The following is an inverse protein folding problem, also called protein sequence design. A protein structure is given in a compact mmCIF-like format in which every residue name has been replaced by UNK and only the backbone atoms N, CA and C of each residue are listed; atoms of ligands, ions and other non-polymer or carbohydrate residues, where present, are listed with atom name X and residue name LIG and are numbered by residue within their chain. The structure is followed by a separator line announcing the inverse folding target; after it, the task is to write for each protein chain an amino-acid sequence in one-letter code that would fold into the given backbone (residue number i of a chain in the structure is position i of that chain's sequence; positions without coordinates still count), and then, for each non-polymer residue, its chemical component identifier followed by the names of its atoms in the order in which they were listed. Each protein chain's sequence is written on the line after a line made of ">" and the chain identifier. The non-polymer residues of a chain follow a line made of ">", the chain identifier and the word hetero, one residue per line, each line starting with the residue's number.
data_IF_865873082358
#
_entry.id   IF_865873082358
#
_cell.length_a   1.000
_cell.length_b   1.000
_cell.length_c   1.000
_cell.angle_alpha   90.00
_cell.angle_beta   90.00
_cell.angle_gamma   90.00
#
_symmetry.space_group_name_H-M   'P 1'
#
loop_
_entity.id
_entity.type
_entity.pdbx_description
1 polymer ?
#
# COMPACT_ATOMS: atom_id res chain seq x y z
N UNK A 1 2.33 36.20 5.18
CA UNK A 1 1.69 34.27 5.31
C UNK A 1 2.25 33.82 4.39
N UNK A 2 3.21 32.32 4.51
CA UNK A 2 3.77 31.48 3.86
C UNK A 2 2.84 30.89 2.65
N UNK A 3 3.23 31.03 1.41
CA UNK A 3 1.49 30.36 0.71
C UNK A 3 1.72 29.13 1.06
N UNK A 4 0.33 28.57 1.60
CA UNK A 4 0.41 27.10 2.35
C UNK A 4 0.20 26.10 0.93
N UNK A 5 1.11 25.18 1.54
CA UNK A 5 1.55 24.13 0.28
C UNK A 5 -0.08 23.39 -0.39
N UNK A 6 -0.08 23.56 -1.88
CA UNK A 6 -1.70 23.39 -1.79
C UNK A 6 -0.90 22.56 -3.54
N UNK A 7 -1.97 21.60 -4.04
CA UNK A 7 -2.04 21.03 -5.27
C UNK A 7 -3.33 21.95 -6.39
N UNK A 8 -1.94 21.85 -7.63
CA UNK A 8 -2.35 23.17 -8.52
C UNK A 8 -4.28 22.55 -8.80
N UNK A 9 -4.89 21.75 -8.50
CA UNK A 9 -6.00 21.36 -9.11
C UNK A 9 -6.39 20.05 -8.87
N UNK A 10 -7.38 19.54 -9.10
CA UNK A 10 -8.19 18.20 -8.74
C UNK A 10 -7.43 16.93 -9.40
N UNK A 11 -6.82 16.87 -10.37
CA UNK A 11 -6.26 16.47 -11.15
C UNK A 11 -4.71 15.80 -10.33
N UNK A 12 -3.90 17.24 -9.86
CA UNK A 12 -2.67 16.85 -9.15
C UNK A 12 -2.68 16.09 -8.15
N UNK A 13 -4.10 16.58 -6.95
CA UNK A 13 -4.54 15.49 -5.87
C UNK A 13 -5.17 14.24 -6.23
N UNK A 14 -5.61 13.82 -7.31
CA UNK A 14 -6.16 12.56 -7.63
C UNK A 14 -4.97 11.49 -8.45
N UNK A 15 -3.80 12.02 -8.70
CA UNK A 15 -2.87 11.29 -9.25
C UNK A 15 -1.98 10.94 -8.20
N UNK A 16 -1.26 12.21 -7.30
CA UNK A 16 -0.74 12.43 -5.77
C UNK A 16 -1.19 11.09 -5.09
N UNK A 17 -2.81 11.25 -4.65
CA UNK A 17 -2.85 10.17 -3.50
C UNK A 17 -3.65 8.84 -4.45
N UNK A 18 -3.56 8.92 -5.96
CA UNK A 18 -3.81 7.24 -6.40
C UNK A 18 -2.51 6.85 -6.52
N UNK A 19 -1.57 7.61 -6.90
CA UNK A 19 0.27 7.55 -6.47
C UNK A 19 0.46 6.62 -4.98
N UNK A 20 0.49 7.24 -4.31
CA UNK A 20 0.09 6.71 -2.61
C UNK A 20 -0.60 5.54 -2.43
N UNK A 21 -1.64 5.32 -2.87
CA UNK A 21 -2.94 4.13 -2.70
C UNK A 21 -1.92 3.24 -3.43
N UNK A 22 -1.35 3.54 -4.96
CA UNK A 22 -0.85 2.40 -5.52
C UNK A 22 0.35 2.30 -5.19
N UNK A 23 0.39 0.89 -4.14
CA UNK A 23 1.81 0.83 -3.71
C UNK A 23 2.36 -0.83 -3.69
N UNK A 24 3.43 -1.36 -3.61
CA UNK A 24 4.21 -2.34 -3.33
C UNK A 24 2.76 -3.43 -2.86
N UNK A 25 1.93 -3.23 -2.47
CA UNK A 25 0.56 -4.15 -1.67
C UNK A 25 -0.39 -4.77 -2.84
N UNK A 26 -0.42 -3.43 -3.76
CA UNK A 26 -1.07 -4.08 -5.08
C UNK A 26 -0.31 -4.76 -5.77
N UNK A 27 0.57 -4.88 -5.87
CA UNK A 27 1.50 -5.68 -6.92
C UNK A 27 1.78 -7.10 -6.47
N UNK A 28 2.46 -6.99 -4.83
CA UNK A 28 2.89 -8.60 -4.54
C UNK A 28 1.87 -9.09 -3.83
N UNK A 29 1.30 -8.51 -3.14
CA UNK A 29 -0.06 -9.11 -1.74
C UNK A 29 -1.15 -9.29 -2.82
N UNK A 30 -1.86 -8.24 -3.08
CA UNK A 30 -2.87 -8.44 -3.61
C UNK A 30 -3.31 -9.70 -4.58
N UNK A 31 -2.26 -10.23 -5.64
CA UNK A 31 -1.90 -11.04 -6.28
C UNK A 31 -1.83 -12.85 -5.78
N UNK A 32 -1.40 -12.63 -4.87
CA UNK A 32 -1.05 -13.53 -3.33
C UNK A 32 -2.68 -13.98 -2.97
N UNK A 33 -2.85 -13.14 -2.31
CA UNK A 33 -4.18 -13.01 -1.40
C UNK A 33 -5.22 -13.94 -2.15
N UNK A 34 -5.74 -13.21 -3.67
CA UNK A 34 -6.12 -13.43 -4.74
C UNK A 34 -6.19 -14.79 -5.16
N UNK A 35 -5.08 -15.68 -5.55
CA UNK A 35 -4.80 -16.57 -5.41
C UNK A 35 -4.96 -17.53 -4.67
N UNK A 36 -4.22 -17.29 -3.10
CA UNK A 36 -4.76 -17.87 -2.10
C UNK A 36 -6.60 -18.16 -1.80
N UNK A 37 -7.43 -17.63 -1.97
CA UNK A 37 -8.18 -17.33 -1.24
C UNK A 37 -9.55 -17.32 -2.89
N UNK A 38 -9.58 -17.91 -3.64
CA UNK A 38 -10.44 -18.64 -4.34
C UNK A 38 -10.60 -17.79 -5.88
N UNK A 39 -9.50 -17.13 -6.24
CA UNK A 39 -9.06 -16.27 -7.72
C UNK A 39 -10.31 -15.20 -7.65
N UNK A 40 -11.75 -15.51 -8.16
CA UNK A 40 -12.76 -14.56 -8.87
C UNK A 40 -13.68 -13.96 -7.63
N UNK A 41 -13.60 -15.16 -6.20
CA UNK A 41 -14.16 -15.07 -5.25
C UNK A 41 -13.87 -13.70 -4.14
N UNK A 42 -12.40 -13.84 -4.21
CA UNK A 42 -11.84 -12.85 -3.63
C UNK A 42 -12.09 -11.40 -4.00
N UNK A 43 -11.64 -11.48 -5.87
CA UNK A 43 -12.22 -10.39 -6.31
C UNK A 43 -13.47 -10.01 -5.82
N UNK A 44 -14.44 -10.73 -5.83
CA UNK A 44 -16.07 -10.20 -5.90
C UNK A 44 -15.83 -9.36 -4.40
N UNK A 45 -15.47 -10.05 -3.42
CA UNK A 45 -15.61 -9.86 -1.83
C UNK A 45 -14.58 -8.33 -1.77
N UNK A 46 -13.38 -8.06 -2.71
CA UNK A 46 -13.08 -7.12 -2.38
C UNK A 46 -13.06 -5.72 -3.23
N UNK A 47 -14.29 -6.24 -4.52
CA UNK A 47 -14.56 -4.98 -4.96
C UNK A 47 -15.80 -4.41 -3.98
N UNK A 48 -17.09 -5.29 -3.35
CA UNK A 48 -18.02 -4.98 -2.69
C UNK A 48 -17.48 -4.14 -1.76
N UNK A 49 -16.36 -4.74 -0.41
CA UNK A 49 -15.42 -3.86 0.22
C UNK A 49 -15.07 -2.53 -0.12
N UNK A 50 -14.13 -2.40 -1.57
CA UNK A 50 -13.87 -1.24 -1.92
C UNK A 50 -15.68 -0.24 -2.29
N UNK A 51 -16.36 -0.58 -2.79
CA UNK A 51 -17.61 0.54 -2.94
C UNK A 51 -18.54 0.50 -1.49
N UNK A 52 -17.92 -0.13 -0.96
CA UNK A 52 -18.84 0.14 0.40
C UNK A 52 -17.65 0.88 1.63
N UNK A 53 -16.65 0.52 1.94
CA UNK A 53 -15.80 0.12 2.99
C UNK A 53 -14.58 1.52 2.59
N UNK A 54 -14.02 1.06 1.59
CA UNK A 54 -12.91 1.58 1.08
C UNK A 54 -13.03 3.03 0.87
N UNK A 55 -14.48 3.90 0.18
CA UNK A 55 -14.85 4.82 -0.09
C UNK A 55 -15.26 5.70 1.57
N UNK A 56 -15.43 5.01 2.08
CA UNK A 56 -15.89 5.59 3.51
C UNK A 56 -15.06 5.91 4.26
N UNK A 57 -13.64 5.38 4.15
CA UNK A 57 -12.41 5.61 5.06
C UNK A 57 -11.66 6.40 4.20
N UNK A 58 -11.48 6.57 2.99
CA UNK A 58 -10.67 7.57 2.29
C UNK A 58 -11.36 9.17 2.26
N UNK A 59 -12.67 9.03 2.22
CA UNK A 59 -13.67 10.14 2.36
C UNK A 59 -13.77 10.46 3.34
N UNK A 60 -13.54 10.04 4.89
CA UNK A 60 -13.59 10.31 5.71
C UNK A 60 -11.62 10.99 6.00
N UNK A 61 -11.01 10.53 5.72
CA UNK A 61 -9.46 10.91 5.85
C UNK A 61 -9.37 12.36 5.06
N UNK A 62 -9.50 12.50 3.69
CA UNK A 62 -9.38 13.90 2.87
C UNK A 62 -10.39 14.58 3.43
N UNK A 63 -11.88 14.63 4.17
CA UNK A 63 -12.36 15.32 3.98
C UNK A 63 -12.13 16.32 4.99
N UNK A 64 -11.82 15.12 6.23
CA UNK A 64 -11.25 15.69 7.41
C UNK A 64 -9.84 17.13 7.41
N UNK A 65 -9.07 16.43 6.25
CA UNK A 65 -7.49 17.34 5.82
C UNK A 65 -8.39 18.55 5.48
N UNK A 66 -8.97 18.39 4.39
CA UNK A 66 -9.52 19.27 3.30
C UNK A 66 -10.38 20.08 4.18
N UNK A 67 -11.23 19.99 5.40
CA UNK A 67 -11.87 21.10 6.52
C UNK A 67 -11.32 21.76 7.17
N UNK A 68 -10.01 21.36 7.74
CA UNK A 68 -9.39 21.37 9.15
C UNK A 68 -8.02 22.28 8.22
N UNK A 69 -8.23 22.26 7.60
CA UNK A 69 -6.60 22.24 6.83
C UNK A 69 -5.44 22.46 7.40
N UNK A 70 -5.66 21.13 8.03
CA UNK A 70 -4.27 20.58 9.07
C UNK A 70 -3.37 19.32 8.56
N UNK A 71 -2.68 19.32 9.46
CA UNK A 71 -2.24 17.71 8.90
C UNK A 71 -2.35 17.00 10.05
N UNK A 72 -2.32 15.56 9.82
CA UNK A 72 -3.20 14.44 11.50
C UNK A 72 -3.15 14.66 12.50
N UNK A 73 -2.07 15.71 12.69
CA UNK A 73 -1.87 15.71 14.18
C UNK A 73 -2.29 16.15 14.54
N UNK A 74 -2.89 17.65 14.21
CA UNK A 74 -3.97 18.42 14.39
C UNK A 74 -4.77 18.56 14.24
N UNK A 75 -5.74 18.14 13.36
CA UNK A 75 -6.76 17.80 12.61
C UNK A 75 -7.47 17.23 13.47
N UNK A 76 -7.44 15.63 14.33
CA UNK A 76 -8.04 15.47 14.77
C UNK A 76 -8.90 16.31 16.34
N UNK A 77 -7.52 16.75 16.86
CA UNK A 77 -7.69 17.94 17.75
C UNK A 77 -9.03 19.59 17.28
N UNK A 78 -9.17 19.77 16.16
CA UNK A 78 -10.08 20.41 15.35
C UNK A 78 -11.22 19.84 15.70
N UNK A 79 -10.97 18.54 15.23
CA UNK A 79 -12.89 18.09 15.45
C UNK A 79 -13.25 17.49 16.91
N UNK A 80 -12.16 17.59 17.59
CA UNK A 80 -12.30 17.75 19.61
C UNK A 80 -11.25 17.21 20.08
N UNK A 81 -11.12 18.52 21.18
CA UNK A 81 -9.93 18.38 21.90
C UNK A 81 -9.39 17.09 22.85
N UNK A 82 -10.43 16.32 23.49
CA UNK A 82 -10.08 15.44 24.04
C UNK A 82 -9.76 14.03 22.81
N UNK A 83 -10.08 14.29 21.63
CA UNK A 83 -9.41 13.26 20.70
C UNK A 83 -8.23 13.22 20.03
N UNK A 84 -7.14 14.48 20.73
CA UNK A 84 -6.15 14.98 20.37
C UNK A 84 -5.30 13.67 19.90
N UNK A 85 -5.16 12.54 21.59
CA UNK A 85 -4.44 11.78 21.44
C UNK A 85 -4.37 10.54 19.52
N UNK A 86 -5.65 10.70 19.40
CA UNK A 86 -5.18 10.00 17.92
C UNK A 86 -4.32 10.27 16.82
N UNK A 87 -4.43 11.97 16.90
CA UNK A 87 -3.15 12.31 16.23
C UNK A 87 -1.82 12.18 16.46
N UNK A 88 -1.46 11.67 17.46
CA UNK A 88 0.00 11.34 18.00
C UNK A 88 -0.31 9.99 17.14
N UNK A 89 -1.25 8.70 17.52
CA UNK A 89 -1.22 7.50 17.35
C UNK A 89 -0.87 7.37 15.49
N UNK A 90 -1.69 8.20 15.32
CA UNK A 90 -1.81 8.31 13.35
C UNK A 90 -0.34 8.98 12.97
N UNK A 91 0.31 9.97 13.37
CA UNK A 91 1.54 10.10 13.34
C UNK A 91 2.57 9.11 13.78
N UNK A 92 2.15 8.26 13.94
CA UNK A 92 2.90 7.13 14.50
C UNK A 92 3.39 5.89 13.67
N UNK A 93 2.10 6.02 13.07
CA UNK A 93 2.18 4.96 11.60
C UNK A 93 3.07 4.97 10.48
N UNK A 94 3.62 6.20 10.30
CA UNK A 94 4.39 6.75 9.06
C UNK A 94 5.43 7.04 9.59
N UNK A 95 5.79 7.55 10.87
CA UNK A 95 6.68 7.14 11.44
C UNK A 95 7.80 5.74 11.28
N UNK A 96 7.17 4.76 11.95
CA UNK A 96 7.12 3.40 11.66
C UNK A 96 7.43 2.80 10.48
N UNK A 97 6.44 2.92 9.29
CA UNK A 97 6.85 2.41 7.85
C UNK A 97 7.68 2.98 7.36
N UNK A 98 8.29 4.32 7.50
CA UNK A 98 9.09 5.16 7.18
C UNK A 98 10.33 4.19 7.17
N UNK A 99 10.92 3.66 8.85
CA UNK A 99 11.99 2.84 8.72
C UNK A 99 12.36 2.03 8.09
N UNK A 100 11.33 0.74 7.38
CA UNK A 100 11.23 -0.34 6.63
C UNK A 100 11.20 -0.25 4.94
N UNK A 101 9.83 0.68 4.90
CA UNK A 101 9.60 1.09 3.30
C UNK A 101 10.93 1.55 1.89
N UNK A 102 11.65 2.18 3.15
CA UNK A 102 12.89 2.50 2.12
C UNK A 102 13.87 1.63 1.87
N UNK A 103 13.44 0.32 2.83
CA UNK A 103 14.58 -0.79 2.58
C UNK A 103 13.90 -1.81 1.63
N UNK A 104 12.84 -1.56 1.76
CA UNK A 104 12.32 -2.54 0.27
C UNK A 104 12.23 -1.73 -0.81
N UNK A 105 12.34 -0.79 -0.92
CA UNK A 105 12.60 0.20 -2.31
C UNK A 105 14.03 0.07 -2.16
N UNK A 106 15.00 -0.39 -1.99
CA UNK A 106 16.15 -0.60 -1.96
C UNK A 106 16.00 -1.94 -2.66
N UNK A 107 15.44 -2.79 -2.34
CA UNK A 107 15.64 -4.67 -2.82
C UNK A 107 15.24 -4.62 -4.33
N UNK A 108 13.84 -3.49 -4.41
CA UNK A 108 13.30 -3.13 -5.84
C UNK A 108 14.74 -2.53 -6.74
N UNK A 109 15.30 -1.65 -6.72
CA UNK A 109 16.28 -0.72 -7.09
C UNK A 109 17.02 -2.06 -7.19
N UNK A 110 18.15 -2.97 -6.59
CA UNK A 110 18.76 -4.00 -6.57
C UNK A 110 18.46 -4.71 -8.11
N UNK A 111 17.26 -5.07 -7.76
CA UNK A 111 17.03 -6.07 -8.63
C UNK A 111 16.86 -5.65 -10.35
N UNK A 112 16.16 -4.44 -10.23
CA UNK A 112 15.83 -3.16 -11.36
C UNK A 112 17.04 -2.98 -12.04
N UNK A 113 18.24 -2.95 -10.89
CA UNK A 113 19.43 -3.01 -11.71
C UNK A 113 20.46 -4.32 -12.35
N UNK A 114 19.98 -5.03 -11.60
CA UNK A 114 20.33 -6.62 -12.20
C UNK A 114 19.76 -6.87 -13.50
N UNK A 115 18.67 -7.01 -14.05
CA UNK A 115 18.31 -6.96 -14.91
C UNK A 115 18.32 -6.19 -16.00
N UNK A 116 18.70 -4.37 -16.15
CA UNK A 116 19.48 -3.53 -16.67
C UNK A 116 20.79 -3.52 -16.93
N UNK A 117 22.02 -4.15 -16.28
CA UNK A 117 22.85 -4.76 -16.86
C UNK A 117 23.24 -6.20 -17.02
N UNK A 118 22.08 -7.05 -16.43
CA UNK A 118 22.67 -8.49 -17.06
C UNK A 118 21.63 -9.06 -16.95
N UNK A 119 21.95 -10.43 -17.23
CA UNK A 119 20.56 -11.53 -17.44
C UNK A 119 19.25 -11.16 -16.79
N UNK A 120 19.54 -10.98 -15.39
CA UNK A 120 18.94 -11.47 -14.21
C UNK A 120 18.95 -12.51 -13.90
N UNK A 121 19.68 -13.99 -14.34
CA UNK A 121 19.45 -15.36 -14.24
C UNK A 121 19.90 -15.28 -12.63
N UNK A 122 20.76 -15.05 -12.42
CA UNK A 122 21.68 -14.53 -10.99
C UNK A 122 20.62 -14.34 -9.76
N UNK A 123 19.44 -13.30 -9.80
CA UNK A 123 18.43 -13.60 -8.95
C UNK A 123 17.15 -14.65 -9.28
N UNK A 124 16.76 -15.42 -10.11
CA UNK A 124 16.87 -16.73 -10.05
C UNK A 124 17.21 -17.76 -9.35
N UNK A 125 19.08 -17.99 -9.29
CA UNK A 125 19.10 -18.83 -7.99
C UNK A 125 18.67 -18.94 -6.82
N UNK A 126 18.97 -20.35 -6.30
CA UNK A 126 17.70 -20.44 -4.65
C UNK A 126 19.02 -19.60 -4.05
N UNK A 127 18.73 -18.43 -3.13
CA UNK A 127 19.44 -18.26 -1.62
C UNK A 127 19.65 -17.03 -1.93
N UNK A 128 19.63 -16.34 -3.57
CA UNK A 128 19.95 -15.35 -4.04
C UNK A 128 19.72 -13.84 -3.16
N UNK A 129 18.20 -14.09 -3.03
CA UNK A 129 17.46 -12.57 -2.81
C UNK A 129 17.73 -13.15 -0.88
N UNK A 130 17.75 -14.31 -0.40
CA UNK A 130 19.02 -14.57 1.34
C UNK A 130 20.05 -13.69 1.27
N UNK A 131 20.95 -13.66 0.38
CA UNK A 131 22.48 -13.53 0.56
C UNK A 131 22.64 -12.40 0.30
N UNK A 132 21.72 -11.61 -0.41
CA UNK A 132 21.37 -10.31 -0.43
C UNK A 132 21.23 -9.07 0.50
N UNK A 133 19.72 -9.87 1.28
CA UNK A 133 19.41 -9.16 2.28
C UNK A 133 20.27 -9.30 3.69
N UNK A 134 20.94 -10.72 3.44
CA UNK A 134 21.97 -10.50 4.61
C UNK A 134 23.40 -10.20 4.60
N UNK A 135 24.00 -9.29 3.36
CA UNK A 135 24.84 -9.14 3.04
C UNK A 135 25.21 -7.60 3.73
N UNK A 136 26.42 -6.99 4.16
CA UNK A 136 26.18 -6.07 5.23
C UNK A 136 26.41 -4.66 4.56
N UNK A 137 26.76 -4.74 3.09
CA UNK A 137 27.12 -3.46 2.54
C UNK A 137 25.54 -3.22 1.53
N UNK A 138 25.39 -4.28 0.39
CA UNK A 138 24.74 -4.08 -0.49
C UNK A 138 23.46 -3.75 0.00
N UNK A 139 22.62 -4.30 0.72
CA UNK A 139 21.21 -3.82 0.75
C UNK A 139 21.13 -1.78 1.08
N UNK A 140 22.26 -2.12 1.99
CA UNK A 140 22.05 -0.09 2.43
C UNK A 140 22.70 0.19 1.44
N UNK A 141 23.30 0.06 0.38
CA UNK A 141 23.71 1.10 -1.02
C UNK A 141 22.39 1.04 -1.99
N UNK A 142 21.98 0.09 -2.36
CA UNK A 142 20.66 0.39 -2.99
C UNK A 142 19.27 0.97 -2.07
N UNK A 143 19.37 0.43 -1.41
CA UNK A 143 18.50 1.87 0.13
C UNK A 143 19.07 2.99 0.34
N UNK A 144 20.26 3.65 0.39
CA UNK A 144 20.49 4.95 0.35
C UNK A 144 20.20 5.60 -1.23
N UNK A 145 20.32 4.76 -2.64
CA UNK A 145 19.70 5.29 -4.02
C UNK A 145 18.04 5.37 -3.48
N UNK A 146 17.41 4.68 -3.11
CA UNK A 146 15.86 4.81 -3.36
C UNK A 146 15.80 5.47 -2.32
N UNK A 147 16.28 6.20 -0.89
CA UNK A 147 15.79 6.95 -0.01
C UNK A 147 15.93 8.45 -0.62
N UNK A 148 17.52 8.46 -1.01
CA UNK A 148 17.69 9.84 -1.78
C UNK A 148 16.85 10.44 -3.17
N UNK A 149 16.27 9.35 -3.56
CA UNK A 149 14.87 9.78 -4.81
C UNK A 149 13.79 10.22 -4.49
N UNK A 150 13.39 9.27 -3.11
CA UNK A 150 12.10 10.08 -1.94
C UNK A 150 12.69 10.97 -1.32
N UNK A 151 13.47 11.58 -0.58
CA UNK A 151 13.67 12.65 -0.49
C UNK A 151 13.93 14.09 -1.01
N UNK A 152 14.62 13.60 -2.55
CA UNK A 152 14.59 15.20 -3.60
C UNK A 152 12.85 14.93 -3.59
N UNK A 153 12.34 14.12 -4.06
CA UNK A 153 10.95 14.31 -4.69
C UNK A 153 10.08 15.56 -3.35
N UNK A 154 10.43 14.57 -2.46
CA UNK A 154 9.53 15.61 -0.86
C UNK A 154 10.27 17.00 -0.71
N UNK A 155 11.58 16.90 -0.97
CA UNK A 155 12.18 18.24 -0.92
C UNK A 155 12.23 19.38 -1.79
N UNK A 156 11.56 19.31 -3.45
CA UNK A 156 10.79 19.96 -3.95
C UNK A 156 9.69 20.22 -3.64
N UNK A 157 9.23 19.66 -2.99
CA UNK A 157 7.58 20.44 -2.56
C UNK A 157 6.26 19.80 -3.14
N UNK A 158 5.18 19.84 -2.89
CA UNK A 158 4.14 19.34 -3.41
C UNK A 158 3.69 19.49 -4.66
N UNK A 159 3.45 21.01 -5.13
CA UNK A 159 3.39 21.27 -6.44
C UNK A 159 4.47 20.86 -7.57
N UNK A 160 5.85 21.35 -7.31
CA UNK A 160 6.86 21.01 -8.00
C UNK A 160 7.62 19.19 -7.98
N UNK A 161 7.46 18.68 -6.32
CA UNK A 161 7.79 17.98 -6.71
C UNK A 161 6.83 16.60 -7.04
N UNK A 162 6.33 16.20 -5.70
CA UNK A 162 5.09 15.19 -5.12
C UNK A 162 4.06 15.20 -6.27
N UNK A 163 3.23 16.39 -7.08
CA UNK A 163 2.36 16.25 -8.13
C UNK A 163 3.02 15.81 -9.25
N UNK A 164 3.94 16.95 -9.83
CA UNK A 164 4.41 16.48 -10.80
C UNK A 164 5.21 15.17 -11.20
N UNK A 165 5.68 15.09 -10.33
CA UNK A 165 6.61 13.87 -10.52
C UNK A 165 5.10 12.50 -10.98
N UNK A 166 4.03 12.37 -9.98
CA UNK A 166 2.99 11.50 -9.84
C UNK A 166 2.27 11.74 -10.95
N UNK A 167 2.26 13.15 -12.06
CA UNK A 167 1.67 13.29 -13.17
C UNK A 167 2.16 12.35 -14.61
N UNK A 168 3.71 12.07 -14.15
CA UNK A 168 4.46 11.53 -15.08
C UNK A 168 4.64 10.07 -14.75
N UNK A 169 4.90 9.90 -13.58
CA UNK A 169 4.84 8.09 -13.16
C UNK A 169 3.64 7.62 -12.90
N UNK A 170 2.28 8.16 -13.30
CA UNK A 170 1.48 6.84 -12.50
C UNK A 170 0.81 6.73 -14.12
N UNK A 171 1.00 7.53 -15.23
CA UNK A 171 0.31 6.88 -16.41
C UNK A 171 1.28 6.07 -17.14
N UNK A 172 2.24 6.28 -16.94
CA UNK A 172 3.75 5.04 -17.03
C UNK A 172 3.64 4.59 -16.58
N UNK A 173 3.54 4.34 -14.78
CA UNK A 173 3.40 2.65 -14.34
C UNK A 173 1.72 2.31 -15.01
N UNK A 174 0.64 3.16 -15.00
CA UNK A 174 0.06 2.57 -16.11
C UNK A 174 0.15 1.49 -16.94
N UNK A 175 1.09 2.09 -17.74
CA UNK A 175 1.16 1.27 -19.18
C UNK A 175 2.41 0.15 -18.73
N UNK A 176 2.76 0.45 -18.41
CA UNK A 176 4.06 -0.72 -17.74
C UNK A 176 3.07 -2.05 -17.39
N UNK A 177 2.59 -1.95 -16.18
CA UNK A 177 1.18 -2.79 -15.70
C UNK A 177 0.96 -3.78 -17.26
N UNK A 178 -0.39 -2.48 -17.72
CA UNK A 178 -0.97 -3.36 -19.15
C UNK A 178 -0.57 -3.50 -19.97
N UNK A 179 1.40 -3.41 -20.35
CA UNK A 179 2.19 -3.81 -21.26
C UNK A 179 2.11 -5.31 -20.52
N UNK A 180 2.75 -5.58 -19.54
CA UNK A 180 3.35 -6.97 -19.64
C UNK A 180 2.13 -7.64 -18.80
N UNK A 181 0.45 -7.13 -18.15
CA UNK A 181 -1.03 -8.29 -18.17
C UNK A 181 -1.01 -8.30 -19.36
N UNK A 182 -1.01 -8.07 -20.83
CA UNK A 182 -1.32 -8.25 -21.84
C UNK A 182 -0.25 -9.24 -22.63
N UNK A 183 0.95 -8.77 -22.06
CA UNK A 183 1.81 -9.93 -22.65
C UNK A 183 1.72 -11.56 -22.12
N UNK A 184 1.28 -11.50 -20.74
CA UNK A 184 1.28 -12.46 -19.28
C UNK A 184 0.01 -13.64 -20.17
N UNK A 185 -0.80 -12.51 -21.01
CA UNK A 185 -1.97 -13.76 -21.41
C UNK A 185 -1.82 -14.42 -22.40
N UNK A 186 -0.58 -14.33 -23.43
CA UNK A 186 0.17 -14.74 -24.67
C UNK A 186 0.88 -15.94 -24.15
N UNK A 187 1.61 -15.95 -22.85
CA UNK A 187 2.58 -17.08 -22.44
C UNK A 187 1.79 -18.54 -22.66
N UNK A 188 2.41 -19.29 -22.85
CA UNK A 188 2.57 -20.75 -23.20
C UNK A 188 3.64 -21.40 -22.92
N UNK A 189 3.76 -22.57 -22.04
CA UNK A 189 4.58 -23.51 -21.42
C UNK A 189 4.71 -24.82 -21.12
N UNK A 190 5.30 -25.30 -21.69
CA UNK A 190 5.09 -27.18 -21.52
C UNK A 190 6.52 -27.58 -20.51
N UNK A 191 6.01 -28.00 -19.29
CA UNK A 191 6.79 -28.57 -18.20
C UNK A 191 7.14 -30.17 -18.98
N UNK A 192 8.58 -30.35 -17.85
CA UNK A 192 8.93 -31.67 -18.08
C UNK A 192 8.13 -32.78 -18.29
N UNK A 193 7.00 -32.66 -17.67
CA UNK A 193 6.03 -34.07 -17.53
C UNK A 193 5.23 -33.82 -18.88
N UNK A 194 5.56 -33.08 -19.99
CA UNK A 194 4.68 -32.44 -21.41
C UNK A 194 3.24 -32.01 -20.92
N UNK A 195 3.35 -31.78 -20.05
CA UNK A 195 1.92 -30.44 -19.41
C UNK A 195 1.99 -29.37 -20.24
N UNK A 196 0.91 -28.40 -20.54
CA UNK A 196 1.16 -27.57 -21.12
C UNK A 196 0.63 -26.45 -20.48
N UNK A 197 0.72 -25.27 -20.02
CA UNK A 197 0.04 -24.06 -19.50
C UNK A 197 -0.05 -22.78 -20.01
N UNK A 198 -1.20 -22.47 -20.10
CA UNK A 198 -1.34 -21.17 -20.86
C UNK A 198 -1.56 -20.26 -19.77
N UNK A 199 -1.67 -18.98 -20.21
CA UNK A 199 -1.50 -17.56 -20.01
C UNK A 199 -3.23 -17.28 -19.83
N UNK A 200 -3.94 -17.69 -20.48
CA UNK A 200 -5.57 -17.47 -20.68
C UNK A 200 -6.21 -18.58 -19.43
N UNK A 201 -5.25 -19.86 -19.00
CA UNK A 201 -6.05 -20.46 -17.76
C UNK A 201 -5.45 -20.35 -16.84
N UNK A 202 -3.98 -19.47 -16.79
CA UNK A 202 -3.97 -18.86 -15.65
C UNK A 202 -4.89 -17.48 -15.28
N UNK A 203 -5.51 -16.93 -16.51
CA UNK A 203 -6.25 -15.70 -16.48
C UNK A 203 -7.84 -16.44 -15.80
N UNK A 204 -8.02 -17.44 -16.14
CA UNK A 204 -9.28 -18.28 -16.17
C UNK A 204 -9.17 -18.59 -14.17
N UNK A 205 -7.76 -18.94 -13.42
CA UNK A 205 -7.68 -19.26 -11.91
C UNK A 205 -8.13 -17.85 -11.37
N UNK A 206 -7.38 -16.70 -11.98
CA UNK A 206 -7.56 -15.16 -11.23
C UNK A 206 -8.75 -14.61 -11.06
N UNK A 207 -9.93 -15.26 -12.82
CA UNK A 207 -11.51 -14.54 -12.62
C UNK A 207 -12.22 -15.08 -12.10
N UNK A 208 -12.35 -16.43 -12.05
CA UNK A 208 -13.00 -17.65 -12.09
C UNK A 208 -13.18 -17.91 -10.43
N UNK A 209 -14.67 -17.58 -9.79
CA UNK A 209 -14.45 -17.98 -8.71
C UNK A 209 -14.94 -19.13 -8.01
N UNK A 210 -13.84 -20.07 -7.28
CA UNK A 210 -13.91 -20.98 -6.37
C UNK A 210 -14.84 -20.84 -5.09
N UNK A 211 -15.50 -21.75 -5.37
CA UNK A 211 -17.17 -22.05 -4.07
C UNK A 211 -16.54 -23.39 -3.61
N UNK A 212 -15.31 -23.91 -3.86
CA UNK A 212 -15.00 -25.46 -3.76
C UNK A 212 -14.70 -25.73 -2.07
N UNK A 213 -15.57 -26.32 -1.14
CA UNK A 213 -15.50 -26.20 0.09
C UNK A 213 -15.27 -25.15 0.63
N UNK A 214 -16.36 -24.07 0.66
CA UNK A 214 -16.59 -22.73 1.19
C UNK A 214 -18.05 -22.91 2.36
N UNK A 215 -17.04 -22.56 3.63
CA UNK A 215 -17.38 -22.80 4.25
C UNK A 215 -17.76 -21.46 5.06
N UNK A 216 -18.35 -21.16 5.89
CA UNK A 216 -18.78 -19.87 6.65
C UNK A 216 -17.19 -19.25 7.24
N UNK A 217 -16.34 -20.22 7.60
CA UNK A 217 -14.84 -19.71 8.40
C UNK A 217 -14.19 -19.31 7.28
N UNK A 218 -14.39 -20.08 6.54
CA UNK A 218 -13.66 -20.07 4.86
C UNK A 218 -13.71 -18.50 4.32
N UNK A 219 -15.15 -18.21 4.49
CA UNK A 219 -15.42 -16.74 3.87
C UNK A 219 -15.39 -15.73 4.56
N UNK A 220 -15.39 -16.14 5.50
CA UNK A 220 -14.89 -14.91 7.17
C UNK A 220 -13.29 -14.99 6.41
N UNK A 221 -12.97 -15.40 6.69
CA UNK A 221 -11.09 -15.39 6.27
C UNK A 221 -10.57 -14.46 4.98
N UNK A 222 -11.60 -15.06 4.09
CA UNK A 222 -11.75 -14.17 2.37
C UNK A 222 -11.78 -13.10 2.83
N UNK A 223 -12.89 -12.74 3.66
CA UNK A 223 -13.60 -10.74 3.72
C UNK A 223 -12.55 -10.43 4.67
N UNK A 224 -12.02 -11.10 5.42
CA UNK A 224 -10.57 -9.92 6.69
C UNK A 224 -9.21 -10.13 5.63
N UNK A 225 -8.81 -11.14 5.20
CA UNK A 225 -7.79 -10.99 4.29
C UNK A 225 -8.31 -10.00 2.91
N UNK A 226 -9.00 -9.78 2.48
CA UNK A 226 -9.72 -8.90 1.54
C UNK A 226 -9.68 -7.51 2.20
N UNK A 227 -10.27 -7.34 3.13
CA UNK A 227 -10.49 -6.48 3.97
C UNK A 227 -8.90 -5.08 4.56
N UNK A 228 -7.91 -6.39 4.95
CA UNK A 228 -7.04 -6.05 5.44
C UNK A 228 -6.03 -5.47 4.12
N UNK A 229 -6.22 -6.04 3.04
CA UNK A 229 -5.91 -5.20 1.39
C UNK A 229 -6.27 -4.55 1.16
N UNK A 230 -7.24 -3.91 1.19
CA UNK A 230 -8.13 -2.37 1.49
C UNK A 230 -7.42 -1.53 1.85
N UNK A 231 -7.11 -2.23 3.26
CA UNK A 231 -7.03 -1.36 3.99
C UNK A 231 -5.66 -0.75 3.77
N UNK A 232 -4.51 -1.37 3.81
CA UNK A 232 -3.30 -1.35 3.18
C UNK A 232 -3.26 -0.54 1.82
N UNK A 233 -3.93 -0.82 1.40
CA UNK A 233 -3.87 -0.04 -0.59
C UNK A 233 -4.25 1.36 -0.21
N UNK A 234 -5.38 1.80 0.41
CA UNK A 234 -5.62 3.38 0.12
C UNK A 234 -4.99 4.16 1.22
N UNK A 235 -4.13 3.15 1.50
CA UNK A 235 -3.60 4.56 2.36
C UNK A 235 -3.94 4.99 3.33
N UNK A 236 -5.11 4.79 4.06
CA UNK A 236 -6.08 5.43 5.04
C UNK A 236 -6.14 4.63 6.49
N UNK A 237 -5.98 5.44 7.72
CA UNK A 237 -5.54 5.78 9.12
C UNK A 237 -4.37 6.08 9.50
N UNK A 238 -3.31 6.28 7.93
CA UNK A 238 -2.14 6.61 8.52
C UNK A 238 -1.20 8.30 8.28
N UNK A 239 -2.65 8.81 8.38
CA UNK A 239 -2.26 10.04 8.32
C UNK A 239 -1.88 10.76 6.88
N UNK A 240 -1.92 9.87 5.79
CA UNK A 240 -1.39 10.28 4.74
C UNK A 240 -2.66 11.38 3.86
N UNK A 241 -3.70 10.49 3.70
CA UNK A 241 -5.13 11.39 3.22
C UNK A 241 -5.34 12.52 3.78
N UNK A 242 -5.41 12.37 4.78
CA UNK A 242 -5.30 14.00 6.21
C UNK A 242 -4.67 15.01 5.68
N UNK A 243 -3.10 14.33 5.41
CA UNK A 243 -2.34 15.68 5.14
C UNK A 243 -2.40 15.87 3.51
N UNK A 244 -2.63 15.16 2.58
CA UNK A 244 -2.94 15.50 1.22
C UNK A 244 -4.26 15.99 1.39
N UNK A 245 -5.05 15.95 1.88
CA UNK A 245 -6.73 17.07 2.00
C UNK A 245 -5.99 18.12 2.16
N UNK A 246 -5.43 18.01 3.27
CA UNK A 246 -5.03 19.60 3.54
C UNK A 246 -4.75 20.28 2.68
N UNK A 247 -4.47 20.06 1.71
CA UNK A 247 -3.71 20.47 0.27
C UNK A 247 -4.24 20.72 -0.49
N UNK A 248 -5.57 20.31 -0.29
CA UNK A 248 -6.79 20.23 -1.76
C UNK A 248 -7.52 21.65 -1.92
N UNK A 249 -7.75 22.06 -2.53
CA UNK A 249 -8.33 23.24 -2.27
C UNK A 249 -10.28 23.65 -2.62
N UNK A 250 -10.37 24.50 -1.62
CA UNK A 250 -11.85 24.29 -1.46
C UNK A 250 -12.92 24.08 -2.64
N UNK A 251 -12.48 24.50 -3.92
CA UNK A 251 -13.12 24.21 -5.07
C UNK A 251 -13.35 23.07 -5.96
N UNK A 252 -12.39 22.00 -5.31
CA UNK A 252 -12.46 20.73 -5.67
C UNK A 252 -13.44 19.80 -4.98
N UNK A 253 -14.00 19.05 -6.05
CA UNK A 253 -15.31 18.44 -6.40
C UNK A 253 -14.61 17.03 -4.68
N UNK A 254 -14.78 16.69 -4.02
CA UNK A 254 -14.35 15.66 -3.31
C UNK A 254 -14.66 13.95 -3.72
N UNK A 255 -16.20 14.08 -4.11
CA UNK A 255 -16.92 13.05 -4.52
C UNK A 255 -16.26 12.73 -5.38
N UNK A 256 -16.34 13.11 -6.74
CA UNK A 256 -15.54 12.99 -7.65
C UNK A 256 -14.25 12.42 -8.03
N UNK A 257 -13.27 12.84 -6.99
CA UNK A 257 -11.70 13.10 -6.91
C UNK A 257 -11.39 11.67 -6.15
N UNK A 258 -12.52 11.53 -4.82
CA UNK A 258 -12.13 10.14 -4.12
C UNK A 258 -12.34 8.70 -5.42
N UNK A 259 -14.25 9.23 -5.78
CA UNK A 259 -14.02 7.95 -6.67
C UNK A 259 -12.97 7.45 -8.09
N UNK A 260 -12.32 8.50 -8.30
CA UNK A 260 -11.09 8.32 -9.21
C UNK A 260 -9.75 8.01 -8.51
N UNK A 261 -9.31 7.94 -7.09
CA UNK A 261 -8.79 7.82 -6.63
C UNK A 261 -9.21 6.05 -6.14
N UNK A 262 -10.16 5.56 -5.94
CA UNK A 262 -10.48 4.17 -5.60
C UNK A 262 -10.09 3.74 -7.05
N UNK A 263 -11.21 3.89 -8.21
CA UNK A 263 -10.94 3.18 -9.52
C UNK A 263 -9.74 3.12 -10.18
N UNK A 264 -8.79 4.34 -9.52
CA UNK A 264 -7.24 3.63 -9.90
C UNK A 264 -6.81 2.63 -9.59
N UNK A 265 -7.01 3.32 -7.90
CA UNK A 265 -6.32 1.89 -7.07
C UNK A 265 -6.52 0.56 -7.50
N UNK A 266 -8.06 0.18 -7.59
CA UNK A 266 -8.45 -1.13 -7.49
C UNK A 266 -8.65 -1.43 -9.34
N UNK A 267 -8.40 -0.82 -10.01
CA UNK A 267 -8.21 -1.17 -11.26
C UNK A 267 -6.62 -1.80 -11.88
N UNK A 268 -5.21 -0.61 -10.86
CA UNK A 268 -4.41 -0.89 -11.11
C UNK A 268 -3.97 -2.32 -10.30
N UNK A 269 -5.01 -2.73 -9.33
CA UNK A 269 -4.52 -3.84 -8.15
C UNK A 269 -5.40 -5.34 -9.00
N UNK A 270 -5.77 -4.85 -9.64
CA UNK A 270 -6.64 -5.86 -10.86
C UNK A 270 -5.81 -5.99 -11.48
N UNK A 271 -5.26 -5.01 -12.52
CA UNK A 271 -4.32 -5.16 -13.45
C UNK A 271 -3.16 -6.06 -12.91
N UNK A 272 -2.60 -5.81 -11.85
CA UNK A 272 -1.06 -6.41 -11.35
C UNK A 272 -1.46 -8.05 -11.33
N UNK A 273 -2.80 -8.23 -10.79
CA UNK A 273 -3.22 -9.53 -10.64
C UNK A 273 -2.85 -10.31 -11.77
N UNK A 274 -3.47 -9.53 -12.77
CA UNK A 274 -3.44 -9.99 -14.18
C UNK A 274 -2.19 -10.43 -14.76
N UNK A 275 -1.29 -9.42 -14.53
CA UNK A 275 0.31 -9.23 -15.05
C UNK A 275 0.85 -10.63 -14.20
N UNK A 276 0.64 -10.96 -13.15
CA UNK A 276 1.65 -11.94 -12.03
C UNK A 276 0.81 -13.36 -12.30
N UNK A 277 -0.26 -13.79 -11.43
CA UNK A 277 -1.08 -14.66 -11.77
C UNK A 277 -0.98 -15.98 -12.88
N UNK A 278 -1.27 -15.07 -14.26
CA UNK A 278 -1.22 -15.74 -15.25
C UNK A 278 0.49 -16.53 -15.62
N UNK A 279 1.35 -15.28 -15.27
CA UNK A 279 2.97 -15.23 -15.42
C UNK A 279 3.02 -16.27 -14.61
N UNK A 280 2.87 -16.81 -13.11
CA UNK A 280 3.44 -17.68 -12.56
C UNK A 280 2.80 -18.84 -12.70
N UNK A 281 1.22 -18.84 -12.83
CA UNK A 281 0.93 -20.20 -13.08
C UNK A 281 1.53 -20.98 -14.59
N UNK A 282 1.69 -20.08 -14.87
CA UNK A 282 2.35 -20.83 -16.89
C UNK A 282 3.65 -21.82 -16.36
N UNK A 283 4.44 -20.92 -15.50
CA UNK A 283 5.63 -21.37 -15.29
C UNK A 283 5.63 -22.33 -14.28
N UNK A 284 5.03 -21.79 -12.95
CA UNK A 284 4.96 -22.52 -11.78
C UNK A 284 3.92 -22.86 -11.29
N UNK A 285 2.92 -23.36 -11.73
CA UNK A 285 1.75 -23.61 -11.28
C UNK A 285 1.07 -22.83 -10.44
N UNK A 286 0.49 -23.53 -9.42
CA UNK A 286 -0.67 -22.80 -8.49
C UNK A 286 0.61 -22.83 -7.12
N UNK A 287 1.50 -23.50 -6.87
CA UNK A 287 2.38 -24.20 -6.28
C UNK A 287 3.39 -22.81 -6.12
N UNK A 288 2.84 -22.36 -6.89
CA UNK A 288 4.88 -21.02 -7.52
C UNK A 288 3.74 -19.46 -6.49
N UNK A 289 2.42 -19.69 -6.14
CA UNK A 289 2.30 -18.28 -5.52
C UNK A 289 2.48 -18.04 -4.41
N UNK A 290 4.21 -17.87 -3.87
CA UNK A 290 4.36 -17.53 -2.28
C UNK A 290 3.76 -16.18 -1.72
N UNK A 291 3.81 -16.40 -0.93
CA UNK A 291 3.32 -14.90 -0.26
C UNK A 291 4.60 -13.57 0.06
N UNK A 292 4.19 -12.90 0.11
CA UNK A 292 4.88 -11.33 0.45
C UNK A 292 6.18 -11.22 -0.55
N UNK A 293 7.53 -10.82 0.23
CA UNK A 293 8.68 -10.77 -0.83
C UNK A 293 9.09 -11.81 -1.54
N UNK A 294 8.93 -13.21 -1.26
CA UNK A 294 9.21 -14.44 -1.70
C UNK A 294 8.62 -14.28 -2.63
N UNK A 295 7.46 -13.59 -3.25
CA UNK A 295 6.55 -14.03 -4.57
C UNK A 295 7.50 -12.82 -5.51
N UNK A 296 7.76 -11.73 -5.04
CA UNK A 296 8.30 -10.50 -6.11
C UNK A 296 10.17 -11.19 -6.00
N UNK A 297 10.66 -11.46 -5.12
CA UNK A 297 12.41 -11.67 -5.17
C UNK A 297 12.50 -13.35 -5.48
N UNK A 298 11.67 -14.27 -4.97
CA UNK A 298 12.01 -15.35 -5.76
C UNK A 298 11.02 -16.05 -7.09
N UNK A 299 10.12 -16.04 -6.35
CA UNK A 299 9.45 -16.94 -7.53
C UNK A 299 9.40 -16.04 -9.20
N UNK A 300 8.82 -14.69 -9.29
CA UNK A 300 9.43 -14.17 -9.92
C UNK A 300 10.40 -13.91 -11.38
N UNK A 301 11.35 -13.90 -10.84
CA UNK A 301 12.88 -14.05 -11.07
C UNK A 301 12.55 -15.77 -11.69
N UNK A 302 12.33 -16.33 -11.22
CA UNK A 302 12.40 -17.90 -11.39
C UNK A 302 11.72 -17.79 -12.88
N UNK A 303 10.40 -16.77 -12.85
CA UNK A 303 9.32 -16.96 -14.22
C UNK A 303 10.15 -16.25 -15.38
N UNK A 304 10.86 -15.13 -15.05
CA UNK A 304 11.79 -14.32 -16.09
C UNK A 304 12.97 -15.16 -16.18
N UNK A 305 13.49 -15.95 -15.55
CA UNK A 305 14.82 -16.80 -15.88
C UNK A 305 13.90 -17.79 -17.44
N UNK A 306 13.09 -18.32 -16.82
CA UNK A 306 12.17 -19.65 -17.41
C UNK A 306 11.75 -19.00 -19.02
N UNK A 307 11.39 -17.46 -19.05
CA UNK A 307 10.99 -16.51 -20.18
C UNK A 307 12.42 -16.68 -21.27
N UNK A 308 13.36 -16.59 -20.89
CA UNK A 308 14.56 -16.60 -21.54
C UNK A 308 15.41 -15.12 -22.07
N UNK A 309 15.53 -14.98 -23.33
CA UNK A 309 16.21 -13.63 -23.18
C UNK A 309 14.90 -12.42 -23.12
N UNK A 310 13.75 -12.70 -23.70
CA UNK A 310 12.58 -12.04 -22.82
C UNK A 310 12.40 -11.47 -21.81
N UNK A 311 12.48 -12.44 -21.10
CA UNK A 311 12.26 -12.54 -19.29
C UNK A 311 13.33 -11.50 -18.86
N UNK A 312 14.63 -11.14 -19.32
CA UNK A 312 15.49 -9.98 -18.87
C UNK A 312 14.91 -8.71 -19.28
N UNK A 313 13.70 -8.17 -20.01
CA UNK A 313 12.99 -7.07 -20.47
C UNK A 313 12.15 -6.91 -19.70
N UNK A 314 10.91 -7.84 -19.86
CA UNK A 314 10.47 -8.30 -19.02
C UNK A 314 10.19 -7.87 -17.61
N UNK A 315 11.23 -8.16 -16.52
CA UNK A 315 11.93 -8.24 -15.72
C UNK A 315 12.75 -7.18 -15.18
N UNK A 316 13.37 -6.51 -16.48
CA UNK A 316 13.66 -4.89 -15.82
C UNK A 316 11.89 -4.39 -16.09
N UNK A 317 11.18 -3.97 -17.26
CA UNK A 317 9.79 -3.41 -17.52
C UNK A 317 9.22 -3.51 -15.68
N UNK A 318 8.78 -5.04 -14.86
CA UNK A 318 8.37 -5.33 -14.06
C UNK A 318 9.11 -4.29 -12.87
N UNK A 319 10.34 -4.71 -12.66
CA UNK A 319 10.99 -3.87 -11.30
C UNK A 319 10.91 -2.28 -11.70
N UNK A 320 11.01 -1.58 -12.70
CA UNK A 320 10.58 -0.78 -12.91
C UNK A 320 9.02 0.19 -12.38
N UNK A 321 8.42 -0.97 -12.72
CA UNK A 321 6.56 -0.88 -12.45
C UNK A 321 6.87 -0.45 -10.89
N UNK A 322 7.18 -1.97 -10.06
CA UNK A 322 7.46 -2.27 -8.81
C UNK A 322 8.11 -1.21 -8.20
N UNK A 323 8.94 -0.45 -8.45
CA UNK A 323 9.81 0.94 -8.19
C UNK A 323 9.23 2.05 -8.29
N UNK A 324 8.57 2.51 -9.44
CA UNK A 324 7.15 3.82 -9.73
C UNK A 324 6.31 3.69 -8.49
N UNK A 325 5.81 2.40 -7.72
CA UNK A 325 4.57 2.29 -7.22
C UNK A 325 5.17 2.45 -5.87
N UNK A 326 6.58 1.32 -5.56
CA UNK A 326 7.54 2.06 -4.27
C UNK A 326 7.54 3.63 -4.10
N UNK A 327 8.16 3.90 -4.93
CA UNK A 327 8.73 5.55 -4.63
C UNK A 327 7.37 6.40 -4.52
N UNK A 328 6.05 6.40 -5.04
CA UNK A 328 5.70 7.39 -4.97
C UNK A 328 4.46 7.35 -3.66
N UNK A 329 4.57 5.79 -3.14
CA UNK A 329 3.80 5.68 -1.58
C UNK A 329 4.89 6.17 -0.39
N UNK A 330 5.99 5.82 -1.14
CA UNK A 330 6.97 6.01 0.23
C UNK A 330 7.64 7.59 0.08
N UNK A 331 7.13 8.61 -1.04
CA UNK A 331 7.04 9.99 -1.05
C UNK A 331 6.17 10.25 -0.33
N UNK A 332 4.92 9.94 -0.32
CA UNK A 332 3.79 9.99 0.51
C UNK A 332 3.91 9.70 2.27
N UNK A 333 4.10 8.59 2.79
CA UNK A 333 4.96 8.55 3.97
C UNK A 333 5.88 9.47 4.51
N UNK A 334 7.27 9.74 3.34
CA UNK A 334 7.84 11.33 3.60
C UNK A 334 7.64 12.07 4.15
N UNK A 335 6.28 12.81 2.95
CA UNK A 335 5.51 13.96 3.37
C UNK A 335 4.69 13.96 4.12
N UNK A 336 4.07 13.12 4.42
CA UNK A 336 3.39 13.27 5.87
C UNK A 336 4.10 13.53 7.07
N UNK A 337 5.47 12.90 7.35
CA UNK A 337 6.46 13.23 8.22
C UNK A 337 7.13 14.37 8.42
N UNK A 338 7.05 15.05 6.98
CA UNK A 338 8.08 16.01 7.40
C UNK A 338 6.78 17.44 7.35
N UNK A 339 5.57 17.11 6.52
CA UNK A 339 4.40 17.55 7.23
C UNK A 339 3.92 18.24 8.51
N UNK A 340 3.96 17.24 9.08
CA UNK A 340 3.76 17.01 10.73
C UNK A 340 5.33 17.71 11.22
N UNK A 341 6.07 17.17 10.98
CA UNK A 341 7.33 18.12 11.48
C UNK A 341 7.43 19.07 11.46
N UNK A 342 7.43 20.06 10.64
CA UNK A 342 7.14 21.39 10.16
C UNK A 342 6.01 22.14 11.18
N UNK A 343 4.88 21.89 11.49
CA UNK A 343 3.97 21.70 11.90
C UNK A 343 4.39 22.12 13.91
N UNK A 344 5.05 20.77 14.30
CA UNK A 344 5.88 20.62 15.86
C UNK A 344 7.04 21.43 15.67
N UNK A 345 7.39 21.79 15.07
CA UNK A 345 8.99 22.07 15.36
C UNK A 345 8.97 23.25 14.85
N UNK A 346 7.79 24.23 14.08
CA UNK A 346 8.11 25.36 13.44
C UNK A 346 8.69 25.83 12.82
N UNK A 347 9.87 24.78 11.75
CA UNK A 347 10.94 25.16 10.60
C UNK A 347 10.50 24.77 9.59
N UNK A 348 11.47 25.49 8.42
CA UNK A 348 11.17 25.18 7.10
C UNK A 348 11.36 23.62 6.69
N UNK A 349 10.96 23.46 5.30
CA UNK A 349 10.81 22.46 4.98
C UNK A 349 12.12 21.68 4.47
N UNK A 350 12.94 22.56 4.47
CA UNK A 350 14.74 22.11 3.98
C UNK A 350 14.70 21.70 5.24
N UNK A 351 14.76 22.29 6.21
CA UNK A 351 15.48 21.43 7.57
C UNK A 351 14.51 20.47 8.20
N UNK A 352 13.21 19.91 7.87
CA UNK A 352 12.54 19.23 8.00
C UNK A 352 12.63 18.22 7.60
N UNK A 353 13.01 17.72 6.22
CA UNK A 353 13.45 16.96 5.29
C UNK A 353 14.82 16.36 5.28
N UNK A 354 15.66 17.27 5.88
CA UNK A 354 16.96 17.06 5.91
C UNK A 354 17.06 15.72 7.78
N UNK A 355 16.11 16.53 8.53
CA UNK A 355 16.10 15.84 9.95
C UNK A 355 15.13 14.58 9.12
N UNK A 356 13.83 14.65 9.16
CA UNK A 356 13.47 13.32 8.34
C UNK A 356 14.51 12.41 7.43
N UNK A 357 15.05 12.59 6.62
CA UNK A 357 15.94 12.71 5.83
C UNK A 357 17.29 11.32 7.03
N UNK A 358 17.20 12.41 7.65
CA UNK A 358 18.53 11.59 8.81
C UNK A 358 17.58 10.37 9.71
N UNK A 359 16.33 10.71 10.22
CA UNK A 359 15.71 9.50 10.55
C UNK A 359 15.92 8.27 9.86
N UNK A 360 15.06 8.56 8.63
CA UNK A 360 14.99 7.32 7.87
C UNK A 360 16.10 6.69 7.17
N UNK A 361 17.19 7.48 7.23
CA UNK A 361 18.44 6.18 7.36
C UNK A 361 19.08 5.70 8.15
N UNK A 362 19.04 6.55 9.19
CA UNK A 362 19.61 6.20 10.40
C UNK A 362 18.70 4.63 10.90
N UNK A 363 17.22 4.39 11.04
CA UNK A 363 16.40 3.64 11.08
C UNK A 363 16.69 2.27 9.85
N UNK A 364 16.31 2.68 8.82
CA UNK A 364 16.81 1.67 7.94
C UNK A 364 17.92 1.27 7.74
N UNK A 365 19.22 1.69 8.04
CA UNK A 365 20.41 1.15 8.22
C UNK A 365 20.30 -0.24 9.53
N UNK A 366 19.39 0.10 10.39
CA UNK A 366 19.52 -0.63 11.37
C UNK A 366 18.41 -1.93 11.33
N UNK A 367 17.24 -1.69 10.25
CA UNK A 367 16.17 -2.70 8.94
C UNK A 367 17.47 -3.68 8.68
N UNK A 368 18.48 -3.40 7.99
CA UNK A 368 18.74 -3.99 6.98
C UNK A 368 20.26 -4.50 7.76
N UNK A 369 20.57 -3.92 9.00
CA UNK A 369 21.48 -5.14 10.03
C UNK A 369 20.79 -6.17 11.03
N UNK A 370 19.13 -5.97 10.88
CA UNK A 370 18.58 -6.94 11.97
C UNK A 370 18.18 -8.20 10.78
N UNK A 371 19.02 -8.25 9.61
CA UNK A 371 19.06 -9.50 8.83
C UNK A 371 20.66 -10.25 8.56
N UNK A 372 21.45 -9.32 9.54
CA UNK A 372 22.89 -9.91 9.53
C UNK A 372 23.50 -9.70 10.79
N UNK A 373 23.79 -8.81 11.48
CA UNK A 373 24.69 -8.14 12.40
C UNK A 373 23.46 -8.21 14.15
N UNK A 374 22.43 -7.60 14.01
CA UNK A 374 20.96 -7.34 14.59
C UNK A 374 20.40 -8.17 14.37
N UNK A 375 20.83 -9.89 13.76
CA UNK A 375 19.73 -10.78 13.53
C UNK A 375 18.92 -10.92 15.03
N UNK A 376 17.58 -11.17 14.69
CA UNK A 376 16.91 -11.81 15.97
C UNK A 376 15.78 -12.31 14.84
N UNK A 377 14.99 -13.33 16.02
CA UNK A 377 13.88 -14.21 15.47
C UNK A 377 12.82 -14.09 16.72
N UNK A 378 11.51 -13.59 16.68
CA UNK A 378 10.55 -13.77 17.55
C UNK A 378 9.45 -14.08 16.87
N UNK A 379 8.62 -15.18 17.82
CA UNK A 379 7.24 -15.03 17.35
C UNK A 379 6.34 -14.07 17.38
N UNK A 380 5.57 -13.37 16.63
CA UNK A 380 4.92 -12.29 16.98
C UNK A 380 3.17 -13.27 17.19
N UNK A 381 2.11 -12.16 18.48
CA UNK A 381 0.88 -12.50 18.43
C UNK A 381 -0.19 -12.98 17.65
N UNK A 382 0.37 -13.25 16.17
CA UNK A 382 -0.54 -13.91 14.96
C UNK A 382 0.18 -15.38 14.68
N UNK A 383 1.40 -15.45 15.85
CA UNK A 383 1.83 -16.96 15.35
C UNK A 383 3.08 -17.28 14.12
N UNK A 384 2.92 -15.93 13.77
CA UNK A 384 4.29 -15.86 12.68
C UNK A 384 5.53 -15.34 13.15
N UNK A 385 6.71 -15.87 12.59
CA UNK A 385 8.22 -15.48 12.70
C UNK A 385 8.10 -14.66 12.07
N UNK A 386 9.03 -13.54 13.23
CA UNK A 386 9.24 -12.03 12.42
C UNK A 386 10.93 -11.67 13.01
N UNK A 387 11.16 -10.94 12.25
CA UNK A 387 12.79 -10.28 12.14
C UNK A 387 11.93 -8.67 12.24
N UNK A 388 12.99 -7.84 12.27
CA UNK A 388 13.37 -6.28 12.83
C UNK A 388 12.23 -5.59 11.41
N UNK A 389 12.00 -5.63 10.42
CA UNK A 389 11.55 -5.38 9.84
C UNK A 389 9.89 -6.07 9.57
N UNK A 390 9.50 -6.73 9.96
CA UNK A 390 8.32 -7.72 10.40
C UNK A 390 7.74 -7.08 11.48
N UNK A 391 8.41 -6.94 12.83
CA UNK A 391 7.91 -6.34 13.50
C UNK A 391 7.74 -4.78 13.53
N UNK A 392 8.36 -3.88 13.05
CA UNK A 392 7.92 -2.98 12.36
C UNK A 392 6.57 -2.98 11.70
N UNK A 393 6.70 -3.64 10.77
CA UNK A 393 5.12 -3.42 9.65
C UNK A 393 3.93 -3.98 10.52
N UNK A 394 4.23 -5.09 11.61
CA UNK A 394 3.68 -5.74 12.64
C UNK A 394 2.66 -4.75 13.35
N UNK A 395 3.68 -3.76 13.94
CA UNK A 395 3.15 -2.98 14.74
C UNK A 395 2.30 -1.57 13.94
N UNK A 396 2.70 -1.16 13.08
CA UNK A 396 2.33 -0.13 12.64
C UNK A 396 0.88 -0.78 11.22
N UNK A 397 0.66 -1.93 10.82
CA UNK A 397 -0.32 -2.19 10.16
C UNK A 397 -1.33 -2.97 10.70
N UNK A 398 -0.93 -4.04 11.29
CA UNK A 398 -1.44 -5.31 11.99
C UNK A 398 -2.35 -4.45 13.49
N UNK A 399 -1.19 -3.88 13.72
CA UNK A 399 -1.80 -2.78 15.31
C UNK A 399 -2.60 -1.84 15.66
N UNK A 400 -1.73 -0.89 14.73
CA UNK A 400 -1.99 0.48 14.53
C UNK A 400 -3.19 1.08 14.01
N UNK A 401 -3.00 0.65 12.51
CA UNK A 401 -3.91 1.41 11.86
C UNK A 401 -5.42 0.62 11.81
N UNK A 402 -5.54 -0.78 12.04
CA UNK A 402 -6.95 -0.72 12.40
C UNK A 402 -7.66 -0.10 13.50
N UNK A 403 -6.70 -0.34 14.94
CA UNK A 403 -6.93 0.77 16.28
C UNK A 403 -7.42 2.09 15.99
N UNK A 404 -6.50 2.64 15.12
CA UNK A 404 -6.76 3.92 14.63
C UNK A 404 -8.14 4.22 13.69
N UNK A 405 -8.17 3.26 12.92
CA UNK A 405 -9.87 3.05 12.03
C UNK A 405 -10.84 3.22 12.75
N UNK A 406 -10.62 1.91 13.72
CA UNK A 406 -11.58 1.97 15.08
C UNK A 406 -11.75 2.74 15.70
N UNK A 407 -11.05 3.67 16.00
CA UNK A 407 -11.34 5.39 16.91
C UNK A 407 -11.58 6.19 16.01
N UNK A 408 -11.29 6.31 14.47
CA UNK A 408 -11.66 7.38 13.97
C UNK A 408 -13.22 7.33 13.67
N UNK A 409 -13.67 6.18 13.52
CA UNK A 409 -14.94 5.53 13.19
C UNK A 409 -16.05 6.12 14.11
N UNK A 410 -15.58 6.02 15.34
CA UNK A 410 -16.24 6.41 16.56
C UNK A 410 -16.33 7.42 16.60
N UNK A 411 -15.00 8.48 16.69
CA UNK A 411 -15.19 10.17 16.74
C UNK A 411 -16.47 10.50 15.39
N UNK A 412 -16.21 9.95 14.56
CA UNK A 412 -16.85 10.55 13.26
C UNK A 412 -18.15 10.28 13.55
N UNK A 413 -18.18 8.61 13.29
CA UNK A 413 -19.53 8.28 13.49
C UNK A 413 -20.32 8.93 14.88
N UNK A 414 -20.00 8.87 15.87
CA UNK A 414 -21.04 9.15 16.77
C UNK A 414 -20.40 10.08 18.06
N UNK A 415 -19.17 10.90 17.99
CA UNK A 415 -19.06 12.45 18.45
C UNK A 415 -18.94 13.45 18.05
N UNK A 416 -18.53 13.38 16.44
CA UNK A 416 -18.79 14.67 15.50
C UNK A 416 -20.04 14.27 14.59
N UNK A 417 -20.58 13.27 14.62
CA UNK A 417 -21.55 12.81 13.80
C UNK A 417 -21.12 12.96 11.80
N UNK A 418 -21.73 11.77 11.15
CA UNK A 418 -21.47 11.78 10.03
C UNK A 418 -21.61 13.06 9.04
N UNK A 419 -22.59 13.30 9.57
CA UNK A 419 -22.95 14.70 8.96
C UNK A 419 -22.14 16.65 8.81
N UNK A 420 -21.05 15.48 9.58
CA UNK A 420 -20.26 16.75 9.69
C UNK A 420 -18.95 16.73 8.25
N UNK A 421 -18.93 15.13 7.76
CA UNK A 421 -17.85 14.79 6.65
C UNK A 421 -18.99 15.38 5.53
N UNK A 422 -20.29 14.92 5.23
CA UNK A 422 -21.32 14.98 4.42
C UNK A 422 -21.02 16.49 3.99
N UNK A 423 -21.69 17.22 4.56
CA UNK A 423 -21.67 18.79 4.81
C UNK A 423 -20.13 19.38 4.34
N UNK A 424 -18.92 18.90 4.08
CA UNK A 424 -17.55 19.31 3.37
C UNK A 424 -17.31 18.90 2.04
N UNK A 425 -18.01 17.47 1.63
CA UNK A 425 -18.34 17.23 0.63
C UNK A 425 -19.12 17.69 -0.15
N UNK A 426 -20.54 17.99 0.32
CA UNK A 426 -21.20 18.81 -0.56
C UNK A 426 -20.67 20.01 -0.61
N UNK A 427 -20.02 20.81 0.07
CA UNK A 427 -19.46 22.38 0.30
C UNK A 427 -19.83 23.16 -1.09
N UNK A 428 -19.55 22.76 -2.33
CA UNK A 428 -19.57 23.58 -3.76
C UNK A 428 -21.01 23.60 -3.84
N UNK A 429 -22.15 22.63 -3.80
CA UNK A 429 -23.29 22.05 -4.20
C UNK A 429 -23.48 20.90 -4.74
N UNK A 430 -21.58 20.09 -4.48
CA UNK A 430 -21.84 18.33 -5.31
C UNK A 430 -22.93 17.73 -4.67
N UNK A 431 -23.28 16.80 -5.20
CA UNK A 431 -24.46 15.95 -4.48
C UNK A 431 -23.41 14.63 -4.30
N UNK A 432 -23.40 14.00 -3.08
CA UNK A 432 -23.49 13.09 -2.20
C UNK A 432 -23.76 12.10 -2.13
N UNK A 433 -24.32 10.99 -3.45
CA UNK A 433 -25.19 9.89 -3.21
C UNK A 433 -25.16 9.35 -2.68
N UNK A 434 -23.98 8.85 -1.70
CA UNK A 434 -24.14 7.87 -1.15
C UNK A 434 -23.63 8.13 0.05
N UNK A 435 -24.17 9.53 0.54
CA UNK A 435 -24.58 9.74 2.04
C UNK A 435 -25.23 8.89 3.12
N UNK A 436 -26.30 8.32 2.75
CA UNK A 436 -26.89 7.69 3.43
C UNK A 436 -26.12 6.28 3.68
N UNK A 437 -25.33 5.47 2.78
CA UNK A 437 -24.55 4.25 2.89
C UNK A 437 -23.33 5.34 3.63
N UNK A 438 -23.14 5.87 3.25
CA UNK A 438 -21.51 6.46 4.76
C UNK A 438 -21.68 6.65 5.63
N UNK A 439 -23.42 7.23 6.38
CA UNK A 439 -23.55 7.50 7.69
C UNK A 439 -23.87 6.01 7.92
N UNK A 440 -24.21 4.81 7.22
CA UNK A 440 -24.45 3.71 7.91
C UNK A 440 -23.00 3.29 8.23
N UNK A 441 -22.57 2.97 7.30
CA UNK A 441 -20.78 2.74 7.54
C UNK A 441 -20.32 3.01 8.35
N UNK A 442 -20.05 4.01 8.59
CA UNK A 442 -19.10 4.89 9.80
C UNK A 442 -19.40 4.48 10.74
N UNK A 443 -21.36 4.68 11.23
CA UNK A 443 -21.81 4.65 12.69
C UNK A 443 -21.52 3.17 12.86
N UNK A 444 -22.08 1.81 11.82
CA UNK A 444 -21.99 1.00 12.53
C UNK A 444 -21.08 -0.68 12.06
N UNK A 445 -21.03 -0.25 10.64
CA UNK A 445 -20.08 -1.46 10.02
C UNK A 445 -19.13 -1.09 9.97
N UNK A 446 -18.07 -0.06 10.21
CA UNK A 446 -16.65 0.31 10.18
C UNK A 446 -16.41 -0.02 11.18
N UNK A 447 -17.03 0.04 12.55
CA UNK A 447 -16.05 -0.11 13.83
C UNK A 447 -16.36 -1.41 14.29
N UNK A 448 -17.64 -1.93 13.76
CA UNK A 448 -17.73 -3.78 14.29
C UNK A 448 -16.38 -4.25 13.55
N UNK A 449 -16.50 -3.78 12.22
CA UNK A 449 -15.43 -4.86 11.47
C UNK A 449 -14.14 -4.16 11.59
N UNK A 450 -13.91 -3.28 12.16
CA UNK A 450 -12.49 -2.29 12.40
C UNK A 450 -11.93 -3.53 13.81
N UNK A 451 -12.92 -3.64 14.88
CA UNK A 451 -12.96 -4.29 16.27
C UNK A 451 -12.27 -5.50 15.65
N UNK A 452 -13.50 -6.58 14.82
CA UNK A 452 -13.01 -7.49 14.27
C UNK A 452 -11.73 -7.85 13.99
N UNK A 453 -11.08 -7.05 12.90
CA UNK A 453 -9.86 -7.01 12.67
C UNK A 453 -8.47 -6.60 13.32
N UNK A 454 -9.07 -5.78 13.86
CA UNK A 454 -8.01 -5.29 15.18
C UNK A 454 -7.32 -6.85 16.14
N UNK A 455 -8.96 -7.31 16.27
CA UNK A 455 -8.59 -8.06 17.42
C UNK A 455 -8.08 -9.82 16.76
N UNK A 456 -8.62 -9.87 15.62
CA UNK A 456 -8.13 -11.09 14.47
C UNK A 456 -6.33 -10.94 14.57
N UNK A 457 -6.03 -9.86 13.86
CA UNK A 457 -4.61 -9.53 13.39
C UNK A 457 -3.49 -9.05 14.95
N UNK A 458 -3.84 -8.71 16.06
CA UNK A 458 -3.50 -8.87 16.87
C UNK A 458 -3.20 -9.99 17.84
N UNK A 459 -3.74 -11.19 17.11
CA UNK A 459 -4.10 -12.51 18.31
C UNK A 459 -4.49 -12.92 19.09
N UNK A 460 -5.19 -11.36 19.55
CA UNK A 460 -6.30 -11.61 20.76
C UNK A 460 -8.19 -12.14 20.63
N UNK A 461 -8.11 -12.42 19.12
CA UNK A 461 -9.24 -13.13 19.03
C UNK A 461 -9.10 -14.65 19.01
N UNK A 462 -7.85 -15.21 19.25
CA UNK A 462 -7.79 -16.49 19.54
C UNK A 462 -8.32 -16.64 21.36
N UNK A 463 -8.11 -15.47 21.99
CA UNK A 463 -8.64 -15.44 23.42
C UNK A 463 -10.33 -15.20 23.71
N UNK A 464 -10.32 -15.24 22.61
CA UNK A 464 -12.36 -14.32 22.76
C UNK A 464 -12.82 -15.58 22.09
N UNK A 465 -12.24 -16.13 20.63
CA UNK A 465 -13.39 -17.05 19.91
C UNK A 465 -12.80 -18.76 19.82
N UNK A 466 -11.95 -18.84 21.06
CA UNK A 466 -11.38 -19.85 20.86
C UNK A 466 -10.31 -20.71 20.25
N UNK A 467 -9.30 -20.71 20.00
CA UNK A 467 -7.95 -21.08 19.20
C UNK A 467 -8.72 -21.77 17.91
N UNK A 468 -7.71 -21.13 17.00
CA UNK A 468 -7.57 -22.15 15.66
C UNK A 468 -6.70 -23.21 15.87
#
# INVERSE_FOLDING_TARGET
>A
MKKSSSFSGSLGFVLAAAGSAVGVGNIWRFPYLCAKDGGGLFLLVYLVLVLTFGFTLLTTDVAIGRRTKQNALNAFATLNKKWKFLGYLTFLVPTLIMTYYSVIGGWITKYFTLYLVSSGDAAAQDGFFTSFITSPVSPIVFMLIFLALTAWVVYCGVEKGIEKYSRYIMPGLLLLIIGIAIFSLTLSYTDESGMTRTGIEGFLVYIKPDFTGLTVQRFLNIALDAMSQLFFSLSVSMGIMITYGSYVKDDVDLNKANNQIEIFDTGVAFLAGLMIIPAVYVFLGTDGMASGPSLTFISLPKVFAAMGGVGRVIGAVFFLALGFAALTSCVSVMETLVANCMEIFRKSRKEMCAAVGVYSLVTAVLICMGYNVLYFELTLPNGSAAQLLDVMDYISNSFLMPFISLLTSILVGWVVGPKWIIAEVEKNGEHFGRAKLYSVMMKYVVPVVMLILFLTSTGLGSLIFGGR
#
